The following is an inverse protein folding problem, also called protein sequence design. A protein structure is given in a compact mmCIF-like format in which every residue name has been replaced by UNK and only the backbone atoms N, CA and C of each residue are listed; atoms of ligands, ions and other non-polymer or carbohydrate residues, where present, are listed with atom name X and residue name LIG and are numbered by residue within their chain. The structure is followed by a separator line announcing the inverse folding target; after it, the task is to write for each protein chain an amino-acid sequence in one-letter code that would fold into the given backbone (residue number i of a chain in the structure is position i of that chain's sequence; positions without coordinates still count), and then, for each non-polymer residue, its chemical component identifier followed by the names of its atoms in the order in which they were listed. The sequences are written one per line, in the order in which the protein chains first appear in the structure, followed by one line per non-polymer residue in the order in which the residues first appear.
data_IF_545888067361
#
_entry.id   IF_545888067361
#
_cell.length_a   1.000
_cell.length_b   1.000
_cell.length_c   1.000
_cell.angle_alpha   90.00
_cell.angle_beta   90.00
_cell.angle_gamma   90.00
#
_symmetry.space_group_name_H-M   'P 1'
#
loop_
_entity.id
_entity.type
_entity.pdbx_description
1 polymer ?
#
# COMPACT_ATOMS: atom_id res chain seq x y z
N UNK A 1 -24.55 53.63 -41.85
CA UNK A 1 -25.37 54.30 -40.70
C UNK A 1 -25.75 52.86 -39.49
N UNK A 2 -24.46 53.01 -39.01
CA UNK A 2 -25.40 52.36 -37.54
C UNK A 2 -24.32 52.88 -36.25
N UNK A 3 -24.69 53.43 -35.90
CA UNK A 3 -24.19 54.30 -34.42
C UNK A 3 -23.27 53.20 -33.50
N UNK A 4 -21.72 53.71 -32.90
CA UNK A 4 -21.10 53.83 -32.02
C UNK A 4 -22.09 53.49 -30.54
N UNK A 5 -21.30 52.24 -30.01
CA UNK A 5 -21.38 52.52 -28.57
C UNK A 5 -19.92 52.15 -27.85
N UNK A 6 -18.95 52.94 -27.52
CA UNK A 6 -17.52 53.03 -26.56
C UNK A 6 -18.33 53.11 -25.61
N UNK A 7 -17.98 52.14 -24.58
CA UNK A 7 -18.40 51.52 -22.62
C UNK A 7 -17.09 51.68 -22.51
N UNK A 8 -16.69 53.00 -21.46
CA UNK A 8 -15.17 52.90 -21.27
C UNK A 8 -14.81 52.06 -19.84
N UNK A 9 -13.41 51.98 -20.83
CA UNK A 9 -13.21 50.71 -18.90
C UNK A 9 -12.17 52.18 -18.35
N UNK A 10 -12.63 52.56 -17.25
CA UNK A 10 -12.23 52.88 -16.25
C UNK A 10 -12.01 52.65 -14.93
N UNK A 11 -10.81 52.12 -15.27
CA UNK A 11 -9.94 51.45 -13.34
C UNK A 11 -11.06 50.97 -12.17
N UNK A 12 -10.84 49.82 -11.86
CA UNK A 12 -11.25 49.34 -10.83
C UNK A 12 -10.00 48.11 -10.36
N UNK A 13 -8.68 48.69 -9.84
CA UNK A 13 -7.38 48.32 -9.48
C UNK A 13 -8.12 47.96 -7.89
N UNK A 14 -8.65 47.33 -7.50
CA UNK A 14 -9.34 46.70 -6.21
C UNK A 14 -10.10 45.48 -5.80
N UNK A 15 -9.75 44.34 -6.11
CA UNK A 15 -9.73 43.05 -5.55
C UNK A 15 -8.79 41.97 -5.65
N UNK A 16 -7.57 42.54 -5.59
CA UNK A 16 -6.54 41.42 -4.99
C UNK A 16 -6.20 41.29 -3.45
N UNK A 17 -7.16 41.46 -2.61
CA UNK A 17 -7.00 41.27 -1.66
C UNK A 17 -7.89 40.23 -0.47
N UNK A 18 -8.30 39.46 -0.77
CA UNK A 18 -9.16 38.48 -0.18
C UNK A 18 -8.54 37.01 -0.76
N UNK A 19 -7.50 36.66 -1.00
CA UNK A 19 -7.32 35.64 -1.48
C UNK A 19 -6.29 34.94 -0.70
N UNK A 20 -5.38 35.03 -0.02
CA UNK A 20 -4.49 34.97 0.74
C UNK A 20 -4.68 34.90 2.53
N UNK A 21 -5.77 34.55 2.92
CA UNK A 21 -6.09 34.38 4.57
C UNK A 21 -6.46 32.87 4.47
N UNK A 22 -6.32 32.09 3.82
CA UNK A 22 -7.31 30.72 4.17
C UNK A 22 -6.16 29.47 4.13
N UNK A 23 -4.57 29.66 4.55
CA UNK A 23 -3.84 29.06 4.20
C UNK A 23 -2.97 28.82 5.80
N UNK A 24 -3.37 29.43 6.79
CA UNK A 24 -2.80 29.27 7.82
C UNK A 24 -2.80 28.60 9.03
N UNK A 25 -4.43 27.80 9.00
CA UNK A 25 -4.81 27.00 10.44
C UNK A 25 -4.70 25.49 10.16
N UNK A 26 -3.37 25.01 9.42
CA UNK A 26 -3.97 23.27 9.59
C UNK A 26 -2.36 22.93 11.02
N UNK A 27 -1.63 23.74 10.78
CA UNK A 27 -0.41 23.24 11.62
C UNK A 27 0.25 24.12 12.13
N UNK A 28 -1.21 24.67 13.43
CA UNK A 28 -0.03 25.72 14.26
C UNK A 28 0.17 24.47 15.01
N UNK A 29 1.88 23.97 15.31
CA UNK A 29 2.08 22.93 16.29
C UNK A 29 2.47 24.40 17.31
N UNK A 30 1.99 23.88 18.35
CA UNK A 30 1.66 24.58 19.58
C UNK A 30 3.63 24.04 20.43
N UNK A 31 4.26 25.05 20.09
CA UNK A 31 5.35 25.44 20.33
C UNK A 31 5.74 25.45 21.93
N UNK A 32 4.59 26.07 22.66
CA UNK A 32 4.96 25.90 24.12
C UNK A 32 4.60 24.56 24.53
N UNK A 33 3.80 23.55 23.96
CA UNK A 33 3.33 22.59 24.95
C UNK A 33 4.99 21.47 25.04
N UNK A 34 5.74 21.83 23.80
CA UNK A 34 7.44 21.05 23.96
C UNK A 34 8.17 21.80 24.70
N UNK A 35 8.14 23.29 25.68
CA UNK A 35 9.24 23.66 26.39
C UNK A 35 8.80 22.98 27.99
N UNK A 36 8.29 22.49 28.43
CA UNK A 36 8.26 21.98 29.51
C UNK A 36 8.85 20.61 30.22
N UNK A 37 8.76 19.84 29.04
CA UNK A 37 9.67 18.30 29.21
C UNK A 37 10.96 18.07 29.45
N UNK A 38 11.04 16.66 30.81
CA UNK A 38 12.55 17.01 30.65
C UNK A 38 13.41 15.99 29.69
N UNK A 39 14.23 16.55 29.54
CA UNK A 39 15.14 16.02 28.23
C UNK A 39 16.02 14.84 28.83
N UNK A 40 16.04 13.39 28.20
CA UNK A 40 17.25 12.44 28.65
C UNK A 40 18.39 12.87 27.93
N UNK A 41 19.13 13.05 29.41
CA UNK A 41 20.69 13.52 28.72
C UNK A 41 20.94 14.99 28.07
N UNK A 42 20.19 15.55 28.00
CA UNK A 42 19.88 17.28 27.62
C UNK A 42 19.40 16.72 26.40
N UNK A 43 19.11 15.54 25.84
CA UNK A 43 18.66 15.24 24.16
C UNK A 43 17.25 14.94 24.21
N UNK A 44 16.73 16.06 22.92
CA UNK A 44 15.15 15.99 23.22
C UNK A 44 14.17 16.47 23.82
N UNK A 45 13.04 15.95 24.15
CA UNK A 45 11.95 16.53 25.15
C UNK A 45 10.74 15.48 24.71
N UNK A 46 9.96 15.13 25.80
CA UNK A 46 9.04 14.50 26.08
C UNK A 46 7.89 15.48 24.91
N UNK A 47 7.26 14.04 24.51
CA UNK A 47 6.07 14.32 23.20
C UNK A 47 4.84 14.73 24.19
N UNK A 48 3.91 15.30 23.77
CA UNK A 48 2.58 15.39 23.76
C UNK A 48 1.98 14.40 23.54
N UNK A 49 0.61 14.00 23.84
CA UNK A 49 -0.55 13.33 23.13
C UNK A 49 -1.08 14.41 22.15
N UNK A 50 -1.18 15.01 22.06
CA UNK A 50 -1.63 16.62 20.92
C UNK A 50 -0.38 16.48 20.18
N UNK A 51 0.68 16.46 20.42
CA UNK A 51 1.59 16.49 19.11
C UNK A 51 2.30 15.15 18.89
N UNK A 52 1.76 13.85 19.53
CA UNK A 52 1.38 12.32 18.56
C UNK A 52 0.07 12.20 17.70
N UNK A 53 -0.57 13.03 18.20
CA UNK A 53 -2.21 12.59 17.42
C UNK A 53 -1.99 12.82 15.77
N UNK A 54 -1.58 13.94 15.42
CA UNK A 54 -1.79 13.91 13.79
C UNK A 54 0.06 12.96 13.32
N UNK A 55 -0.01 11.32 14.01
CA UNK A 55 1.30 11.14 13.32
C UNK A 55 0.65 9.30 13.71
N UNK A 56 0.11 9.05 14.75
CA UNK A 56 -0.13 8.20 15.34
C UNK A 56 -1.44 7.91 14.40
N UNK A 57 -1.36 7.54 13.12
CA UNK A 57 -2.35 7.09 11.97
C UNK A 57 -2.18 5.77 11.69
N UNK A 58 -1.18 5.40 12.10
CA UNK A 58 -1.08 3.49 11.92
C UNK A 58 -2.22 2.58 12.22
N UNK A 59 -2.71 1.77 11.38
CA UNK A 59 -3.85 0.76 11.67
C UNK A 59 -2.62 -1.02 11.83
N UNK A 60 -3.58 -1.41 12.92
CA UNK A 60 -2.78 -2.65 13.13
C UNK A 60 -3.36 -3.62 12.60
N UNK A 61 -2.67 -5.08 12.22
CA UNK A 61 -3.63 -6.11 11.97
C UNK A 61 -4.89 -6.88 12.91
N UNK A 62 -4.62 -6.89 14.00
CA UNK A 62 -5.77 -7.00 14.68
C UNK A 62 -7.34 -5.79 14.84
N UNK A 63 -7.02 -4.80 14.04
CA UNK A 63 -7.89 -4.03 14.05
C UNK A 63 -7.77 -2.48 14.92
N UNK A 64 -6.26 -2.69 16.18
CA UNK A 64 -6.36 -1.60 16.60
C UNK A 64 -5.74 -0.56 15.85
N UNK A 65 -6.76 0.81 16.53
CA UNK A 65 -6.89 2.25 15.57
C UNK A 65 -7.15 2.00 14.65
N UNK A 66 -8.30 1.23 13.80
CA UNK A 66 -8.96 1.50 13.03
C UNK A 66 -10.21 2.73 12.99
N UNK A 67 -10.29 3.50 12.36
CA UNK A 67 -11.12 5.07 12.57
C UNK A 67 -12.71 4.59 12.40
N UNK A 68 -13.24 5.15 12.82
CA UNK A 68 -15.13 5.22 12.60
C UNK A 68 -14.91 5.96 11.20
N UNK A 69 -16.28 4.41 10.55
CA UNK A 69 -16.41 4.70 9.10
C UNK A 69 -16.78 3.47 8.37
N UNK A 70 -17.41 3.46 7.39
CA UNK A 70 -17.87 2.43 6.75
C UNK A 70 -17.85 2.10 4.92
N UNK A 71 -17.36 1.29 4.33
CA UNK A 71 -17.68 1.39 2.81
C UNK A 71 -18.17 0.08 2.39
N UNK A 72 -18.47 0.34 1.43
CA UNK A 72 -19.50 -1.33 0.62
C UNK A 72 -18.56 -1.11 -0.60
N UNK A 73 -18.32 -2.48 -1.09
CA UNK A 73 -18.00 -2.83 -2.60
C UNK A 73 -17.86 -1.62 -3.62
N UNK A 74 -19.49 -1.79 -3.62
CA UNK A 74 -20.62 -0.65 -4.86
C UNK A 74 -19.94 0.94 -5.01
N UNK A 75 -19.63 1.19 -3.87
CA UNK A 75 -18.95 2.51 -3.38
C UNK A 75 -17.60 2.56 -3.71
N UNK A 76 -16.63 1.28 -3.44
CA UNK A 76 -15.28 1.37 -3.88
C UNK A 76 -15.45 1.25 -4.83
N UNK A 77 -16.23 0.70 -5.97
CA UNK A 77 -16.02 0.38 -7.29
C UNK A 77 -16.03 1.75 -8.24
N UNK A 78 -16.69 2.57 -7.79
CA UNK A 78 -16.21 3.92 -8.65
C UNK A 78 -15.28 4.84 -8.18
N UNK A 79 -14.57 4.83 -7.31
CA UNK A 79 -13.62 5.46 -6.07
C UNK A 79 -12.71 4.80 -7.50
N UNK A 80 -12.58 3.23 -7.61
CA UNK A 80 -11.21 2.47 -7.77
C UNK A 80 -11.41 2.37 -8.91
N UNK A 81 -12.33 2.70 -10.06
CA UNK A 81 -11.98 2.84 -11.42
C UNK A 81 -11.85 4.66 -11.86
N UNK A 82 -12.05 5.51 -10.73
CA UNK A 82 -11.50 6.96 -11.33
C UNK A 82 -10.39 7.05 -10.39
N UNK A 83 -9.19 6.63 -9.19
CA UNK A 83 -8.15 7.16 -9.29
C UNK A 83 -7.62 5.53 -9.12
N UNK A 84 -7.66 4.33 -9.39
CA UNK A 84 -6.92 3.43 -9.09
C UNK A 84 -6.54 2.57 -10.34
N UNK A 85 -7.56 2.79 -11.17
CA UNK A 85 -7.47 1.38 -12.65
C UNK A 85 -6.49 2.15 -13.45
N UNK A 86 -6.38 3.24 -13.67
CA UNK A 86 -4.83 3.91 -14.17
C UNK A 86 -3.91 3.39 -14.05
N UNK A 87 -3.72 2.92 -13.24
CA UNK A 87 -2.08 2.16 -12.62
C UNK A 87 -2.40 0.86 -12.48
N UNK A 88 -3.39 0.36 -11.30
CA UNK A 88 -3.52 -1.08 -10.83
C UNK A 88 -4.08 -2.09 -12.22
N UNK A 89 -4.73 -1.44 -13.39
CA UNK A 89 -5.50 -1.96 -14.57
C UNK A 89 -7.40 -2.35 -13.93
N UNK A 90 -8.29 -2.56 -14.41
CA UNK A 90 -9.63 -2.42 -14.30
C UNK A 90 -10.11 -3.37 -13.47
N UNK A 91 -9.57 -4.72 -13.42
CA UNK A 91 -9.74 -5.68 -13.02
C UNK A 91 -8.34 -5.74 -11.76
N UNK A 92 -7.62 -4.91 -11.46
CA UNK A 92 -6.66 -5.39 -10.82
C UNK A 92 -5.34 -6.24 -11.33
N UNK A 93 -5.16 -6.57 -12.65
CA UNK A 93 -4.07 -7.10 -13.06
C UNK A 93 -2.51 -6.47 -13.47
N UNK A 94 -3.05 -5.45 -13.05
CA UNK A 94 -1.48 -4.22 -12.84
C UNK A 94 -1.65 -3.48 -14.47
N UNK A 95 -1.28 -1.90 -14.59
CA UNK A 95 -1.12 -1.86 -15.49
C UNK A 95 0.07 -1.64 -16.26
N UNK A 96 0.80 -1.36 -17.39
CA UNK A 96 2.16 -1.77 -18.03
C UNK A 96 3.44 -1.75 -16.56
N UNK A 97 3.90 -2.46 -15.85
CA UNK A 97 4.89 -2.38 -14.86
C UNK A 97 4.38 -1.87 -13.52
N UNK A 98 3.15 -1.53 -13.16
CA UNK A 98 2.66 -0.87 -12.25
C UNK A 98 2.33 -2.50 -11.36
N UNK A 99 1.96 -2.68 -10.01
CA UNK A 99 2.22 -3.65 -9.56
C UNK A 99 0.38 -4.15 -9.38
N UNK A 100 0.29 -5.21 -9.62
CA UNK A 100 -0.98 -5.94 -10.09
C UNK A 100 -1.76 -5.95 -8.19
N UNK A 101 -2.92 -6.36 -8.28
CA UNK A 101 -3.80 -6.26 -7.15
C UNK A 101 -4.10 -7.96 -7.05
N UNK A 102 -4.13 -8.21 -7.71
CA UNK A 102 -5.05 -9.70 -8.40
C UNK A 102 -3.97 -10.86 -8.48
N UNK A 103 -3.63 -12.14 -7.54
CA UNK A 103 -2.94 -13.14 -7.88
C UNK A 103 -3.40 -14.63 -8.27
N UNK A 104 -3.07 -15.20 -8.61
CA UNK A 104 -3.51 -16.84 -8.89
C UNK A 104 -4.14 -17.51 -7.71
N UNK A 105 -4.97 -18.17 -7.05
CA UNK A 105 -5.47 -18.80 -5.94
C UNK A 105 -4.14 -19.50 -5.30
N UNK A 106 -4.04 -19.27 -3.78
CA UNK A 106 -3.28 -19.40 -2.87
C UNK A 106 -2.39 -21.17 -3.28
N UNK A 107 -3.35 -21.93 -3.38
CA UNK A 107 -2.68 -23.11 -3.99
C UNK A 107 -1.63 -23.30 -5.67
N UNK A 108 -2.56 -22.90 -6.16
CA UNK A 108 -1.40 -22.32 -7.67
C UNK A 108 -0.36 -21.62 -7.51
N UNK A 109 -0.09 -20.73 -6.80
CA UNK A 109 0.86 -19.32 -6.24
C UNK A 109 2.06 -20.78 -5.67
N UNK A 110 1.48 -21.58 -4.51
CA UNK A 110 2.39 -22.60 -4.08
C UNK A 110 2.62 -23.30 -5.05
N UNK A 111 1.98 -24.12 -6.23
CA UNK A 111 2.35 -24.88 -7.00
C UNK A 111 3.70 -24.19 -7.60
N UNK A 112 3.30 -23.33 -8.45
CA UNK A 112 4.22 -22.42 -9.17
C UNK A 112 5.37 -21.79 -8.46
N UNK A 113 5.71 -21.66 -6.91
CA UNK A 113 6.93 -21.35 -6.84
C UNK A 113 7.32 -22.84 -6.14
N UNK A 114 6.84 -23.68 -6.11
CA UNK A 114 7.40 -25.07 -5.67
C UNK A 114 8.22 -25.86 -7.33
N UNK A 115 7.47 -25.39 -8.23
CA UNK A 115 7.75 -25.62 -10.04
C UNK A 115 9.14 -24.62 -9.86
N UNK A 116 9.55 -23.46 -9.47
CA UNK A 116 10.68 -23.03 -9.49
C UNK A 116 10.12 -21.91 -10.55
N UNK A 117 8.78 -21.93 -10.90
CA UNK A 117 8.42 -20.49 -11.82
C UNK A 117 7.99 -19.32 -11.02
N UNK A 118 8.63 -18.16 -11.90
CA UNK A 118 8.86 -17.02 -11.24
C UNK A 118 7.10 -16.40 -10.26
N UNK A 119 7.00 -16.82 -8.91
CA UNK A 119 5.44 -16.55 -8.39
C UNK A 119 5.86 -14.88 -8.00
N UNK A 120 6.87 -14.36 -7.84
CA UNK A 120 6.87 -13.10 -7.54
C UNK A 120 6.26 -12.32 -8.26
N UNK A 121 6.06 -12.16 -9.61
CA UNK A 121 5.47 -11.26 -10.25
C UNK A 121 3.56 -11.92 -10.31
N UNK A 122 3.71 -13.30 -9.68
CA UNK A 122 2.24 -13.83 -9.26
C UNK A 122 1.55 -13.15 -7.81
N UNK A 123 2.38 -12.52 -7.06
CA UNK A 123 1.86 -12.14 -5.33
C UNK A 123 0.90 -10.60 -5.92
N UNK A 124 -0.56 -11.36 -5.48
CA UNK A 124 -1.71 -10.55 -4.87
C UNK A 124 -2.48 -10.30 -3.89
N UNK A 125 -3.57 -9.60 -3.44
CA UNK A 125 -4.29 -9.89 -1.86
C UNK A 125 -5.01 -11.14 -1.93
N UNK A 126 -5.01 -11.70 -2.45
CA UNK A 126 -5.83 -13.08 -2.25
C UNK A 126 -4.69 -14.29 -2.38
N UNK A 127 -3.01 -13.95 -2.24
CA UNK A 127 -2.20 -15.35 -2.31
C UNK A 127 -1.37 -14.69 -1.24
N UNK A 128 -0.95 -13.36 -1.32
CA UNK A 128 0.20 -12.72 -0.11
C UNK A 128 -0.13 -11.47 0.32
N UNK A 129 -1.23 -11.26 0.86
CA UNK A 129 -1.81 -10.51 1.97
C UNK A 129 -2.42 -11.15 2.90
N UNK A 130 -1.63 -11.00 4.30
CA UNK A 130 -2.10 -11.95 5.68
C UNK A 130 -3.45 -10.90 6.12
N UNK A 131 -3.26 -9.73 6.45
CA UNK A 131 -4.36 -9.50 6.90
C UNK A 131 -5.40 -8.28 6.09
N UNK A 132 -6.28 -7.84 6.52
CA UNK A 132 -7.44 -7.17 5.66
C UNK A 132 -7.12 -5.61 6.46
N UNK A 133 -6.69 -5.47 8.01
CA UNK A 133 -6.60 -3.92 8.48
C UNK A 133 -5.23 -3.47 8.12
N UNK A 134 -4.76 -4.10 7.46
CA UNK A 134 -3.34 -3.92 7.08
C UNK A 134 -3.45 -3.56 5.64
N UNK A 135 -4.42 -3.70 5.01
CA UNK A 135 -4.86 -3.39 3.72
C UNK A 135 -5.38 -1.72 3.80
N UNK A 136 -6.50 -1.87 4.58
CA UNK A 136 -6.90 -0.32 4.70
C UNK A 136 -6.06 0.66 5.43
N UNK A 137 -4.41 0.43 6.40
CA UNK A 137 -3.77 1.49 6.61
C UNK A 137 -2.61 1.60 4.99
N UNK A 138 -2.49 0.88 4.22
CA UNK A 138 -1.90 1.18 2.78
C UNK A 138 -2.58 1.57 2.32
N UNK A 139 -4.10 1.49 1.91
CA UNK A 139 -4.64 2.23 0.99
C UNK A 139 -5.25 3.77 1.32
N UNK A 140 -5.48 3.78 3.07
CA UNK A 140 -5.97 5.25 3.60
C UNK A 140 -4.37 6.17 3.30
N UNK A 141 -2.93 5.80 3.87
CA UNK A 141 -2.15 6.61 3.89
C UNK A 141 -1.36 6.69 3.25
N UNK A 142 -1.24 5.71 1.85
CA UNK A 142 -0.45 5.82 0.63
C UNK A 142 -0.83 5.94 -0.54
N UNK A 143 -2.33 5.72 -1.32
CA UNK A 143 -3.09 5.90 -1.77
C UNK A 143 -4.18 6.76 -2.16
N UNK A 144 -4.64 7.24 -3.27
CA UNK A 144 -3.58 6.71 -4.64
C UNK A 144 -2.45 7.55 -4.57
N UNK A 145 -1.50 6.52 -5.51
CA UNK A 145 -0.11 6.99 -5.05
C UNK A 145 0.35 8.06 -5.63
N UNK A 146 -0.20 9.07 -6.52
CA UNK A 146 0.10 10.51 -7.21
C UNK A 146 -0.92 11.57 -6.09
N UNK A 147 -1.48 10.86 -5.09
CA UNK A 147 -1.79 12.03 -3.88
C UNK A 147 -2.50 11.42 -2.52
N UNK A 148 -1.11 10.82 -1.96
CA UNK A 148 -1.76 9.92 -0.51
C UNK A 148 -2.17 10.37 -0.03
N UNK A 149 -3.29 10.32 1.64
CA UNK A 149 -3.72 10.47 2.38
C UNK A 149 -5.08 11.07 1.81
N UNK A 150 -5.62 11.32 0.47
CA UNK A 150 -6.53 12.59 -0.17
C UNK A 150 -8.11 12.04 -0.08
N UNK A 151 -7.94 10.27 0.60
CA UNK A 151 -9.27 9.44 0.53
C UNK A 151 -10.02 9.74 2.18
N UNK A 152 -11.16 9.90 2.48
CA UNK A 152 -11.62 10.25 3.44
C UNK A 152 -11.87 8.98 3.97
N UNK A 153 -12.04 8.31 4.83
CA UNK A 153 -11.88 7.01 5.90
C UNK A 153 -13.33 6.14 5.43
N UNK A 154 -14.08 6.64 4.82
CA UNK A 154 -15.25 6.04 4.31
C UNK A 154 -14.98 5.26 2.56
N UNK A 155 -14.28 6.28 1.90
CA UNK A 155 -13.63 6.34 1.05
C UNK A 155 -13.18 4.81 0.75
N UNK A 156 -11.51 5.27 2.25
CA UNK A 156 -10.67 4.11 1.85
C UNK A 156 -11.40 2.81 2.37
N UNK A 157 -12.60 2.65 3.08
CA UNK A 157 -12.93 1.19 3.62
C UNK A 157 -13.36 0.89 2.48
N UNK A 158 -14.21 1.74 1.70
CA UNK A 158 -14.90 1.35 0.67
C UNK A 158 -13.91 1.13 -0.46
N UNK A 159 -12.87 1.34 -1.03
CA UNK A 159 -11.86 1.03 -2.03
C UNK A 159 -11.46 -0.19 -1.43
N UNK A 160 -11.05 -0.49 0.39
CA UNK A 160 -10.12 -1.87 0.51
C UNK A 160 -11.57 -2.79 0.71
N UNK A 161 -12.63 -2.21 0.67
CA UNK A 161 -13.63 -3.56 0.36
C UNK A 161 -13.86 -4.41 -1.22
N UNK A 162 -14.21 -3.07 -2.21
CA UNK A 162 -13.97 -3.49 -3.91
C UNK A 162 -12.70 -4.08 -3.95
N UNK A 163 -11.48 -3.76 -3.24
CA UNK A 163 -10.21 -4.52 -4.15
C UNK A 163 -10.64 -5.95 -3.57
N UNK A 164 -10.81 -5.99 -2.01
CA UNK A 164 -10.94 -7.74 -1.69
C UNK A 164 -11.95 -8.52 -2.44
N UNK A 165 -13.36 -7.65 -2.58
CA UNK A 165 -14.15 -8.60 -3.61
C UNK A 165 -13.51 -8.58 -5.17
N UNK A 166 -12.93 -7.74 -5.51
CA UNK A 166 -12.02 -7.67 -6.83
C UNK A 166 -11.52 -9.20 -7.10
N UNK A 167 -10.37 -9.05 -6.06
CA UNK A 167 -9.53 -10.76 -5.36
C UNK A 167 -10.34 -11.81 -5.04
N UNK A 168 -11.38 -11.63 -4.91
CA UNK A 168 -12.37 -12.68 -4.53
C UNK A 168 -11.99 -13.42 -3.29
N UNK A 169 -11.52 -12.61 -1.81
CA UNK A 169 -11.24 -12.53 -0.86
C UNK A 169 -12.72 -13.05 0.03
N UNK A 170 -12.54 -14.50 0.01
CA UNK A 170 -13.64 -15.40 0.59
C UNK A 170 -14.24 -14.28 1.99
N UNK A 171 -15.55 -14.31 1.62
CA UNK A 171 -16.56 -13.36 2.99
C UNK A 171 -16.99 -12.01 2.44
N UNK A 172 -16.04 -11.89 1.12
CA UNK A 172 -16.13 -10.69 0.99
C UNK A 172 -17.39 -10.63 -0.63
N UNK A 173 -18.78 -10.83 -0.13
CA UNK A 173 -19.56 -10.75 -1.58
C UNK A 173 -19.72 -9.05 -1.82
N UNK A 174 -20.89 -9.29 -2.86
CA UNK A 174 -21.14 -7.46 -3.32
C UNK A 174 -21.76 -6.37 -2.27
N UNK A 175 -22.57 -7.01 -1.44
CA UNK A 175 -23.45 -6.45 -0.22
C UNK A 175 -22.46 -6.49 1.30
N UNK A 176 -20.85 -6.71 0.60
CA UNK A 176 -20.33 -6.63 2.30
C UNK A 176 -20.09 -4.94 2.63
N UNK A 177 -19.99 -4.43 4.02
CA UNK A 177 -19.72 -3.66 4.21
C UNK A 177 -18.40 -3.69 5.11
N UNK A 178 -17.08 -3.01 4.93
CA UNK A 178 -16.35 -2.76 5.70
C UNK A 178 -16.52 -1.43 6.38
N UNK A 179 -15.99 -1.99 8.05
CA UNK A 179 -15.60 -1.20 9.01
C UNK A 179 -14.70 -1.57 10.16
N UNK A 180 -14.80 -0.75 11.07
CA UNK A 180 -14.10 -1.02 12.00
C UNK A 180 -13.70 -2.59 12.67
N UNK A 181 -15.19 -3.55 13.16
CA UNK A 181 -15.70 -4.48 13.27
C UNK A 181 -15.58 -5.80 12.18
N UNK A 182 -15.65 -5.07 11.25
CA UNK A 182 -16.01 -6.57 10.41
C UNK A 182 -14.49 -6.83 9.53
N UNK A 183 -14.04 -5.77 9.23
CA UNK A 183 -12.53 -5.57 8.32
C UNK A 183 -11.59 -6.87 9.22
N UNK A 184 -11.12 -7.15 10.70
CA UNK A 184 -10.68 -7.62 11.51
C UNK A 184 -11.18 -9.48 11.21
N UNK A 185 -12.32 -9.28 10.71
CA UNK A 185 -12.76 -10.46 10.79
C UNK A 185 -12.71 -11.55 9.62
N UNK A 186 -12.53 -10.76 8.42
CA UNK A 186 -11.60 -11.28 7.31
C UNK A 186 -10.77 -12.09 7.58
N UNK A 187 -10.49 -13.53 7.03
CA UNK A 187 -9.44 -14.25 6.59
C UNK A 187 -8.90 -14.18 5.33
N UNK A 188 -7.71 -13.84 5.56
CA UNK A 188 -7.25 -13.24 4.29
C UNK A 188 -6.39 -14.41 3.57
N UNK A 189 -6.76 -15.26 2.75
CA UNK A 189 -5.75 -16.43 2.10
C UNK A 189 -4.57 -16.85 2.59
N UNK A 190 -3.64 -15.31 2.50
CA UNK A 190 -2.22 -15.56 2.65
C UNK A 190 -1.87 -15.45 4.52
N UNK A 191 -2.79 -15.18 5.20
CA UNK A 191 -2.41 -15.61 6.79
C UNK A 191 -1.80 -16.33 7.42
N UNK A 192 -1.81 -17.78 6.73
CA UNK A 192 -0.97 -18.94 6.70
C UNK A 192 0.36 -19.05 6.44
N UNK A 193 0.42 -18.68 5.55
CA UNK A 193 1.84 -18.04 4.99
C UNK A 193 3.26 -17.78 5.62
N UNK A 194 2.87 -16.84 6.81
CA UNK A 194 3.58 -15.65 7.06
C UNK A 194 3.90 -16.88 8.70
N UNK A 195 4.86 -17.05 9.23
CA UNK A 195 5.43 -17.58 10.13
C UNK A 195 6.44 -16.79 10.87
N UNK A 196 6.44 -16.71 12.20
CA UNK A 196 8.64 -16.64 12.86
C UNK A 196 8.93 -17.06 12.48
N UNK A 197 10.12 -16.23 11.73
CA UNK A 197 11.55 -16.49 11.59
C UNK A 197 11.67 -17.74 13.05
N UNK A 198 12.38 -18.61 12.84
CA UNK A 198 12.70 -19.90 14.07
C UNK A 198 14.35 -20.33 13.83
N UNK A 199 15.02 -19.30 13.02
CA UNK A 199 16.26 -19.53 12.55
C UNK A 199 17.34 -19.92 13.46
N UNK A 200 18.44 -20.46 12.91
CA UNK A 200 18.63 -21.17 12.01
C UNK A 200 17.71 -22.26 11.38
N UNK A 201 16.92 -22.50 9.79
CA UNK A 201 16.03 -23.52 9.66
C UNK A 201 16.65 -24.54 8.96
N UNK A 202 17.97 -24.35 8.43
CA UNK A 202 18.60 -25.45 8.18
C UNK A 202 20.09 -26.00 8.71
N UNK A 203 19.53 -26.97 10.01
CA UNK A 203 20.94 -27.71 10.52
C UNK A 203 21.99 -28.01 10.16
N UNK A 204 22.62 -27.05 9.10
CA UNK A 204 24.08 -27.24 8.14
C UNK A 204 25.15 -27.41 8.84
N UNK A 205 25.76 -28.52 8.78
CA UNK A 205 27.08 -29.43 9.45
C UNK A 205 27.70 -28.96 8.40
N UNK A 206 29.08 -27.69 8.62
CA UNK A 206 30.15 -27.38 8.04
C UNK A 206 31.03 -28.84 7.75
N UNK A 207 30.93 -29.14 6.25
CA UNK A 207 31.95 -30.19 5.44
C UNK A 207 33.43 -29.70 6.48
N UNK A 208 33.87 -31.01 7.21
CA UNK A 208 35.24 -31.19 7.34
C UNK A 208 36.76 -31.70 6.93
N UNK A 209 36.04 -32.91 5.67
CA UNK A 209 37.32 -33.55 4.94
C UNK A 209 36.79 -33.91 4.20
N UNK A 210 37.23 -34.02 3.29
CA UNK A 210 37.10 -34.48 1.62
C UNK A 210 35.74 -33.95 1.67
N UNK A 211 35.75 -32.71 1.15
CA UNK A 211 34.67 -31.86 0.78
C UNK A 211 34.88 -31.58 -0.51
N UNK A 212 33.58 -31.57 -1.40
CA UNK A 212 33.44 -30.59 -2.62
C UNK A 212 34.72 -30.12 -3.15
N UNK A 213 35.54 -30.02 -3.83
CA UNK A 213 36.74 -29.34 -4.28
C UNK A 213 36.21 -29.04 -5.65
N UNK A 214 35.02 -29.05 -6.37
CA UNK A 214 35.04 -28.17 -7.74
C UNK A 214 35.16 -26.62 -7.40
N UNK A 215 35.08 -25.99 -8.26
CA UNK A 215 34.42 -23.99 -8.20
C UNK A 215 33.15 -24.62 -7.99
N UNK A 216 31.91 -23.73 -7.37
CA UNK A 216 30.94 -23.74 -7.70
C UNK A 216 30.46 -22.84 -8.51
N UNK A 217 29.91 -23.21 -9.88
CA UNK A 217 29.77 -22.98 -10.95
C UNK A 217 28.19 -22.09 -11.01
N UNK A 218 28.03 -20.49 -11.11
CA UNK A 218 26.91 -20.10 -11.46
C UNK A 218 25.69 -21.18 -12.42
N UNK A 219 24.76 -21.40 -11.75
CA UNK A 219 24.15 -22.61 -12.54
C UNK A 219 23.23 -22.29 -13.73
N UNK A 220 22.85 -20.29 -12.85
CA UNK A 220 22.01 -19.14 -14.18
C UNK A 220 22.36 -18.11 -13.09
N UNK A 221 22.76 -17.36 -14.19
CA UNK A 221 22.80 -15.77 -13.69
C UNK A 221 21.90 -15.00 -15.00
N UNK A 222 21.22 -14.06 -14.13
CA UNK A 222 20.74 -12.86 -15.39
C UNK A 222 21.69 -12.48 -15.91
N UNK A 223 21.44 -12.41 -17.18
CA UNK A 223 22.38 -12.20 -18.17
C UNK A 223 22.46 -10.78 -17.62
N UNK A 224 24.08 -10.23 -17.61
CA UNK A 224 24.35 -8.94 -17.47
C UNK A 224 24.80 -8.93 -18.86
N UNK A 225 23.90 -7.92 -19.82
CA UNK A 225 24.33 -7.22 -20.79
C UNK A 225 24.63 -5.86 -20.65
N UNK A 226 26.19 -5.70 -20.50
CA UNK A 226 26.63 -4.43 -19.52
C UNK A 226 26.24 -4.25 -18.21
N UNK A 227 25.47 -2.85 -17.59
CA UNK A 227 25.55 -2.39 -16.33
C UNK A 227 24.40 -3.18 -15.64
N UNK A 228 23.59 -3.73 -16.84
CA UNK A 228 22.29 -4.26 -16.35
C UNK A 228 21.70 -5.63 -16.49
N UNK A 229 21.27 -6.29 -15.80
CA UNK A 229 21.05 -7.69 -15.31
C UNK A 229 19.22 -7.77 -15.92
N UNK A 230 19.18 -8.60 -16.95
CA UNK A 230 17.62 -9.04 -17.26
C UNK A 230 17.64 -10.39 -17.73
N UNK A 231 16.87 -10.62 -17.04
CA UNK A 231 16.32 -12.19 -17.31
C UNK A 231 15.82 -12.94 -16.96
N UNK A 232 14.85 -13.94 -18.00
CA UNK A 232 13.70 -14.83 -18.17
C UNK A 232 14.53 -16.49 -16.96
N UNK A 233 14.05 -16.85 -16.20
CA UNK A 233 14.54 -18.25 -15.63
C UNK A 233 13.65 -19.58 -16.28
N UNK A 234 14.80 -20.26 -16.76
CA UNK A 234 14.57 -21.25 -17.44
C UNK A 234 14.98 -22.70 -16.31
N UNK A 235 14.25 -23.56 -16.36
CA UNK A 235 14.83 -24.74 -15.30
C UNK A 235 15.47 -25.21 -16.06
N UNK A 236 16.69 -25.96 -15.51
CA UNK A 236 17.72 -26.88 -16.31
C UNK A 236 16.89 -28.17 -16.07
N UNK A 237 17.01 -29.11 -17.74
CA UNK A 237 16.97 -30.59 -17.59
C UNK A 237 17.55 -31.11 -16.17
N UNK A 238 17.31 -32.02 -15.90
CA UNK A 238 17.66 -33.50 -14.65
C UNK A 238 18.43 -33.50 -15.33
N UNK A 239 19.73 -33.73 -14.43
CA UNK A 239 21.11 -34.87 -13.88
C UNK A 239 20.91 -35.56 -12.89
#
# INVERSE_FOLDING_TARGET
MSKSKMSNWSLGLAAAAVALTLSANAFAFDAAALKSAPKVQGVGMNITDAAIKPWNISYFYDGTNLPDGKGTVSAGEKIYQEQCAMCHGDFGEGAHGYPKMVGDPVDQFEASAKAGVDAVSNRGLNNNWGNAPTLMDMIHRHMPFYAPGTLTTDEAYSVTCYVMNLASIPGVGDDFVCDKTSLPKIKMPGEPLYVTNSGPDTANQRCMKDCYKGTPFVVEKAASIGNVSVGKVKAKDTQ
#
